data_IF_431538189171
#
_entry.id   IF_431538189171
#
_cell.length_a   1.000
_cell.length_b   1.000
_cell.length_c   1.000
_cell.angle_alpha   90.00
_cell.angle_beta   90.00
_cell.angle_gamma   90.00
#
_symmetry.space_group_name_H-M   'P 1'
#
loop_
_entity.id
_entity.type
_entity.pdbx_description
1 polymer ?
#
# COMPACT_ATOMS: atom_id res chain seq x y z
N UNK A 1 -13.03 3.26 -9.31
CA UNK A 1 -12.07 3.27 -9.02
C UNK A 1 -11.72 2.41 -7.58
N UNK A 2 -10.60 2.31 -7.56
CA UNK A 2 -10.42 2.37 -6.01
C UNK A 2 -9.24 2.53 -5.03
N UNK A 3 -9.42 2.87 -3.92
CA UNK A 3 -8.42 2.64 -3.18
C UNK A 3 -7.29 1.78 -2.38
N UNK A 4 -6.61 1.49 -2.50
CA UNK A 4 -5.84 -0.01 -1.42
C UNK A 4 -5.26 0.96 -0.58
N UNK A 5 -5.62 0.38 0.75
CA UNK A 5 -4.48 1.18 2.23
C UNK A 5 -3.87 -0.08 2.39
N UNK A 6 -2.72 0.34 2.88
CA UNK A 6 -1.60 -0.87 2.95
C UNK A 6 -0.74 -0.28 4.01
N UNK A 7 -0.54 -1.32 5.25
CA UNK A 7 -0.12 -1.01 6.58
C UNK A 7 0.68 -1.86 6.41
N UNK A 8 2.15 -1.54 6.78
CA UNK A 8 3.60 -2.14 6.42
C UNK A 8 4.57 -1.59 7.49
N UNK A 9 5.63 -2.33 7.48
CA UNK A 9 6.65 -1.66 8.35
C UNK A 9 7.61 -1.22 7.50
N UNK A 10 8.42 -0.04 8.23
CA UNK A 10 9.20 1.41 7.39
C UNK A 10 10.23 0.52 6.49
N UNK A 11 10.79 -0.68 6.39
CA UNK A 11 11.54 -1.30 5.86
C UNK A 11 10.90 -1.81 4.42
N UNK A 12 9.54 -2.72 4.54
CA UNK A 12 8.86 -2.91 3.95
C UNK A 12 8.37 -2.07 2.93
N UNK A 13 8.03 -0.61 3.65
CA UNK A 13 7.34 0.40 2.72
C UNK A 13 8.30 0.99 1.54
N UNK A 14 9.33 0.78 1.80
CA UNK A 14 10.78 0.85 0.83
C UNK A 14 10.17 0.47 -0.01
N UNK A 15 10.91 -1.03 0.10
CA UNK A 15 10.60 -1.99 -0.95
C UNK A 15 9.46 -1.58 -1.90
N UNK A 16 8.12 -1.82 -1.33
CA UNK A 16 7.03 -1.30 -1.99
C UNK A 16 6.64 -0.63 -2.94
N UNK A 17 7.91 0.77 -1.96
CA UNK A 17 7.54 2.32 -3.12
C UNK A 17 8.45 1.71 -4.45
N UNK A 18 9.46 1.26 -4.09
CA UNK A 18 10.16 0.97 -5.46
C UNK A 18 9.09 -0.41 -6.63
N UNK A 19 8.68 -1.02 -5.42
CA UNK A 19 7.94 -2.14 -6.68
C UNK A 19 7.03 -1.38 -6.97
N UNK A 20 5.97 -0.48 -6.54
CA UNK A 20 4.55 -0.18 -7.46
C UNK A 20 5.42 1.08 -8.64
N UNK A 21 6.06 1.87 -8.17
CA UNK A 21 6.78 2.58 -9.45
C UNK A 21 7.35 2.09 -10.13
N UNK A 22 8.48 0.84 -9.85
CA UNK A 22 8.48 0.17 -11.33
C UNK A 22 7.66 -0.31 -12.12
N UNK A 23 6.50 -0.66 -11.72
CA UNK A 23 5.04 -1.37 -12.44
C UNK A 23 3.92 -0.22 -12.29
N UNK A 24 4.66 1.14 -12.20
CA UNK A 24 3.88 2.52 -13.01
C UNK A 24 2.77 2.31 -12.32
N UNK A 25 2.69 2.56 -10.92
CA UNK A 25 1.98 2.90 -10.00
C UNK A 25 2.33 3.58 -8.92
N UNK A 26 1.73 4.63 -9.17
CA UNK A 26 1.80 5.39 -7.87
C UNK A 26 1.28 5.26 -6.76
N UNK A 27 2.33 5.92 -5.62
CA UNK A 27 1.67 5.34 -4.10
C UNK A 27 2.02 6.72 -3.08
N UNK A 28 1.11 6.55 -2.68
CA UNK A 28 1.66 8.00 -1.54
C UNK A 28 1.60 7.37 -0.23
N UNK A 29 2.55 7.65 0.46
CA UNK A 29 3.44 7.08 2.54
C UNK A 29 2.82 8.60 2.88
N UNK A 30 2.01 7.81 4.00
CA UNK A 30 1.18 8.65 5.14
C UNK A 30 2.04 9.09 6.34
N UNK A 31 2.24 10.10 6.66
CA UNK A 31 3.23 10.58 7.65
C UNK A 31 2.58 10.11 8.94
N UNK A 32 3.42 9.49 9.88
CA UNK A 32 3.19 9.28 10.97
C UNK A 32 3.08 10.85 11.95
N UNK A 33 2.46 11.47 12.27
CA UNK A 33 2.49 12.56 13.24
C UNK A 33 1.37 12.26 14.21
N UNK A 34 2.48 11.76 15.25
CA UNK A 34 1.28 11.90 17.02
C UNK A 34 1.33 10.42 17.28
N UNK A 35 0.26 10.28 18.44
CA UNK A 35 0.64 9.14 18.74
C UNK A 35 -0.72 7.82 17.88
N UNK A 36 -1.05 8.73 16.94
CA UNK A 36 -2.15 7.22 16.27
C UNK A 36 -1.14 6.11 15.39
N UNK A 37 -0.28 6.50 15.01
CA UNK A 37 0.63 5.34 14.38
C UNK A 37 1.38 4.78 15.80
N UNK A 38 1.76 3.33 15.45
CA UNK A 38 3.27 3.03 16.11
C UNK A 38 4.29 3.04 15.17
N UNK A 39 5.23 2.94 16.00
CA UNK A 39 6.42 2.97 15.63
C UNK A 39 6.89 2.39 14.71
N UNK A 40 7.62 2.98 13.56
CA UNK A 40 8.15 1.39 12.86
C UNK A 40 7.29 1.15 11.57
N UNK A 41 5.56 1.96 11.85
CA UNK A 41 4.65 1.63 10.85
C UNK A 41 4.31 2.41 10.13
N UNK A 42 4.27 2.10 8.85
CA UNK A 42 3.83 2.98 8.11
C UNK A 42 2.07 2.77 6.96
N UNK A 43 1.27 3.71 6.55
CA UNK A 43 0.47 3.72 6.20
C UNK A 43 0.96 3.76 4.52
N UNK A 44 0.44 3.31 3.71
CA UNK A 44 0.60 3.56 1.99
C UNK A 44 -0.91 3.54 1.41
N UNK A 45 -1.21 4.84 0.53
CA UNK A 45 -2.30 4.55 -0.34
C UNK A 45 -2.14 4.84 -1.23
N UNK A 46 -2.89 4.03 -2.13
CA UNK A 46 -2.64 3.88 -4.10
C UNK A 46 -4.00 3.81 -3.97
N UNK A 47 -4.44 4.81 -5.72
CA UNK A 47 -5.56 5.01 -6.35
C UNK A 47 -5.70 3.92 -6.93
N UNK A 48 -6.23 2.90 -8.13
CA UNK A 48 -6.18 2.35 -8.84
C UNK A 48 -7.46 1.99 -9.28
N UNK A 49 -7.53 1.60 -10.97
CA UNK A 49 -8.58 1.25 -11.74
C UNK A 49 -9.69 0.06 -10.62
N UNK A 50 -10.67 -0.13 -11.26
CA UNK A 50 -10.88 -1.53 -11.05
C UNK A 50 -10.32 -2.75 -11.23
N UNK A 51 -10.54 -2.49 -12.47
CA UNK A 51 -9.76 -3.72 -13.16
C UNK A 51 -7.56 -4.35 -13.04
N UNK A 52 -7.46 -3.06 -11.99
CA UNK A 52 -5.84 -2.92 -11.76
C UNK A 52 -5.79 -3.56 -10.08
N UNK A 53 -7.15 -3.82 -9.17
CA UNK A 53 -6.06 -4.42 -8.06
C UNK A 53 -5.69 -5.20 -7.99
N UNK A 54 -6.03 -6.75 -8.62
CA UNK A 54 -4.92 -7.85 -8.58
C UNK A 54 -3.71 -7.30 -8.80
N UNK A 55 -3.78 -6.89 -9.96
CA UNK A 55 -2.18 -6.64 -10.29
C UNK A 55 -1.19 -5.61 -9.26
N UNK A 56 -1.99 -4.44 -8.34
CA UNK A 56 -1.83 -3.92 -7.20
C UNK A 56 -1.45 -5.50 -6.43
N UNK A 57 -2.20 -6.28 -6.07
CA UNK A 57 -1.74 -6.75 -4.51
C UNK A 57 -0.87 -7.90 -4.85
N UNK A 58 -0.71 -8.43 -6.03
CA UNK A 58 0.27 -9.18 -6.80
C UNK A 58 1.69 -8.54 -6.56
N UNK A 59 1.95 -7.21 -7.05
CA UNK A 59 3.28 -6.66 -6.55
C UNK A 59 3.62 -6.83 -4.83
N UNK A 60 2.82 -6.20 -3.74
CA UNK A 60 2.58 -6.49 -3.01
C UNK A 60 3.24 -8.05 -2.44
N UNK A 61 2.60 -8.92 -2.93
CA UNK A 61 2.83 -10.79 -2.75
C UNK A 61 4.19 -10.68 -2.98
N UNK A 62 4.21 -10.12 -3.95
CA UNK A 62 5.49 -10.71 -4.51
C UNK A 62 7.17 -10.04 -3.91
N UNK A 63 6.46 -8.64 -3.60
CA UNK A 63 7.58 -8.07 -3.19
C UNK A 63 7.96 -8.38 -1.53
N UNK A 64 7.08 -8.99 -1.31
CA UNK A 64 6.93 -9.23 0.50
C UNK A 64 6.74 -10.72 1.16
N UNK A 65 7.68 -11.90 0.27
CA UNK A 65 7.15 -13.05 0.45
C UNK A 65 6.81 -13.39 1.79
N UNK A 66 6.31 -14.01 2.39
CA UNK A 66 5.86 -14.33 3.26
C UNK A 66 6.70 -15.45 3.88
N UNK A 67 7.06 -15.34 5.09
CA UNK A 67 8.20 -16.27 5.88
C UNK A 67 7.61 -16.42 6.87
N UNK A 68 6.98 -17.83 7.49
CA UNK A 68 6.40 -18.81 7.85
C UNK A 68 4.84 -18.21 7.79
N UNK A 69 4.27 -17.83 9.33
CA UNK A 69 2.59 -17.95 9.33
C UNK A 69 2.85 -16.04 9.74
N UNK A 70 4.02 -15.54 9.69
CA UNK A 70 3.96 -13.88 10.18
C UNK A 70 3.49 -13.31 8.68
N UNK A 71 2.51 -12.09 9.02
CA UNK A 71 1.81 -11.64 8.39
C UNK A 71 2.72 -10.25 8.06
N UNK A 72 2.94 -9.57 6.70
CA UNK A 72 4.06 -8.82 6.89
C UNK A 72 2.94 -7.33 6.39
N UNK A 73 1.48 -7.47 5.55
CA UNK A 73 1.34 -6.18 5.61
C UNK A 73 -0.13 -6.65 5.59
N UNK A 74 -1.11 -5.56 5.91
CA UNK A 74 -2.31 -5.57 6.13
C UNK A 74 -3.10 -4.42 4.70
N UNK A 75 -3.90 -4.93 3.98
CA UNK A 75 -5.10 -4.31 2.98
C UNK A 75 -5.98 -4.17 3.05
N UNK A 76 -6.58 -2.54 2.72
CA UNK A 76 -7.99 -2.68 2.53
C UNK A 76 -7.95 -2.22 0.94
N UNK A 77 -9.19 -2.70 0.46
CA UNK A 77 -9.36 -2.35 -0.34
C UNK A 77 -11.14 -1.69 -0.75
N UNK A 78 -11.20 -0.02 -0.88
CA UNK A 78 -12.33 0.90 -0.68
C UNK A 78 -12.37 1.03 -2.15
N UNK A 79 -14.08 0.97 -1.97
CA UNK A 79 -14.50 1.86 -3.30
C UNK A 79 -14.38 3.29 -3.28
N UNK A 80 -14.39 4.12 -4.29
CA UNK A 80 -13.97 5.59 -4.31
C UNK A 80 -15.00 6.22 -5.13
N UNK A 81 -15.83 6.53 -4.55
CA UNK A 81 -16.69 7.19 -5.34
C UNK A 81 -16.80 8.76 -6.03
N UNK A 82 -15.65 9.44 -5.58
CA UNK A 82 -14.99 10.30 -6.12
C UNK A 82 -14.08 10.96 -5.52
N UNK A 83 -13.06 11.29 -7.29
CA UNK A 83 -11.55 11.71 -6.77
C UNK A 83 -11.68 13.08 -7.74
N UNK A 84 -10.77 13.80 -6.67
CA UNK A 84 -10.76 15.31 -7.11
C UNK A 84 -9.56 15.77 -6.53
N UNK A 85 -8.79 16.27 -7.63
CA UNK A 85 -7.19 17.04 -7.14
C UNK A 85 -7.43 18.68 -7.72
N UNK A 86 -7.24 19.67 -6.84
CA UNK A 86 -7.57 21.23 -6.64
C UNK A 86 -6.13 21.76 -6.94
#
# INVERSE_FOLDING_TARGET
MKMIIIIVKDGDADTLTQSFTANNFRVTRVASTGGFMRSGVVTMLLGVEDTQVDAAIKVVRDSLPASGDDKRATLFVVPVQHFEQV
#
